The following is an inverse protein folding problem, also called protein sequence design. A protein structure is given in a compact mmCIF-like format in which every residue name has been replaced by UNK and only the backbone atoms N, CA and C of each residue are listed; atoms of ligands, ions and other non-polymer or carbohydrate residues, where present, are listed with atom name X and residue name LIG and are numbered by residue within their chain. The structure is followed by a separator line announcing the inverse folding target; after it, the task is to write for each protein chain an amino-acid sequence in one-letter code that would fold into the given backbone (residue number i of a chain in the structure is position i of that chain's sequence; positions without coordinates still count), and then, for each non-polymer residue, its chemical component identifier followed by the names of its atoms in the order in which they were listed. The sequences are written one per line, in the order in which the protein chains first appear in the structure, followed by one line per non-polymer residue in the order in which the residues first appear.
data_IF_386223793509
#
_entry.id   IF_386223793509
#
_cell.length_a   1.000
_cell.length_b   1.000
_cell.length_c   1.000
_cell.angle_alpha   90.00
_cell.angle_beta   90.00
_cell.angle_gamma   90.00
#
_symmetry.space_group_name_H-M   'P 1'
#
loop_
_entity.id
_entity.type
_entity.pdbx_description
1 polymer ?
#
# COMPACT_ATOMS: atom_id res chain seq x y z
N UNK A 1 11.97 -1.92 11.41
CA UNK A 1 11.99 -1.43 9.78
C UNK A 1 10.63 -1.41 8.95
N UNK A 2 10.07 -0.61 8.51
CA UNK A 2 9.51 -1.10 7.14
C UNK A 2 9.75 -1.48 5.62
N UNK A 3 9.51 -2.43 5.29
CA UNK A 3 9.98 -2.58 3.79
C UNK A 3 8.86 -2.29 3.01
N UNK A 4 9.17 -1.56 2.14
CA UNK A 4 7.87 -1.11 1.01
C UNK A 4 8.20 -1.66 -0.11
N UNK A 5 7.61 -2.70 -0.63
CA UNK A 5 7.74 -2.77 -2.06
C UNK A 5 7.49 -2.91 -2.98
N UNK A 6 8.13 -2.57 -4.21
CA UNK A 6 8.31 -1.55 -5.58
C UNK A 6 8.14 -2.55 -6.81
N UNK A 7 7.63 -2.34 -7.68
CA UNK A 7 7.57 -3.36 -8.75
C UNK A 7 7.91 -2.34 -10.11
N UNK A 8 8.83 -2.27 -10.92
CA UNK A 8 8.72 -1.54 -12.19
C UNK A 8 7.64 -1.52 -13.00
N UNK A 9 7.11 -2.33 -13.37
CA UNK A 9 5.73 -2.41 -13.75
C UNK A 9 4.61 -1.67 -13.10
N UNK A 10 4.31 -1.66 -12.24
CA UNK A 10 3.33 -0.69 -11.19
C UNK A 10 3.83 0.53 -11.52
N UNK A 11 5.42 1.11 -11.41
CA UNK A 11 5.51 2.37 -11.58
C UNK A 11 5.43 3.02 -13.09
N UNK A 12 5.78 1.99 -14.02
CA UNK A 12 5.32 2.36 -15.18
C UNK A 12 3.89 2.83 -15.73
N UNK A 13 2.56 1.82 -15.14
CA UNK A 13 1.27 2.04 -15.08
C UNK A 13 1.01 3.68 -14.20
N UNK A 14 1.56 3.72 -13.21
CA UNK A 14 1.65 5.20 -12.45
C UNK A 14 2.29 6.19 -13.51
N UNK A 15 3.21 5.69 -14.27
CA UNK A 15 3.57 6.92 -15.46
C UNK A 15 2.90 6.76 -16.74
N UNK A 16 1.20 6.62 -17.14
CA UNK A 16 0.66 6.05 -17.65
C UNK A 16 1.08 4.81 -19.05
N UNK A 17 1.95 3.96 -18.48
CA UNK A 17 1.87 2.87 -19.54
C UNK A 17 0.90 2.24 -19.31
N UNK A 18 0.65 1.36 -21.01
CA UNK A 18 -0.34 0.46 -20.74
C UNK A 18 -0.11 -1.13 -20.30
N UNK A 19 -0.91 -1.80 -19.68
CA UNK A 19 -0.51 -3.18 -19.68
C UNK A 19 -0.37 -4.05 -20.74
N UNK A 20 -0.61 -4.08 -22.05
CA UNK A 20 0.29 -4.00 -23.24
C UNK A 20 1.76 -4.15 -23.28
N UNK A 21 2.53 -2.69 -22.87
CA UNK A 21 3.63 -2.37 -22.96
C UNK A 21 4.29 -2.29 -21.77
N UNK A 22 4.24 -2.97 -20.83
CA UNK A 22 4.67 -3.09 -19.76
C UNK A 22 6.23 -4.07 -19.74
N UNK A 23 6.30 -4.37 -20.53
CA UNK A 23 7.97 -5.18 -20.97
C UNK A 23 8.48 -4.29 -21.54
N UNK A 24 8.48 -3.67 -21.89
CA UNK A 24 9.27 -2.26 -22.73
C UNK A 24 10.29 -1.53 -21.88
N UNK A 25 11.08 -1.29 -22.62
CA UNK A 25 12.03 -0.21 -21.23
C UNK A 25 11.51 1.17 -21.44
N UNK A 26 11.19 2.01 -19.77
CA UNK A 26 10.59 3.37 -20.11
C UNK A 26 10.94 4.18 -19.29
N UNK A 27 12.79 4.60 -19.46
CA UNK A 27 12.88 5.39 -18.23
C UNK A 27 11.78 6.33 -17.69
N UNK A 28 11.29 7.11 -18.97
CA UNK A 28 10.29 8.22 -19.02
C UNK A 28 9.45 7.84 -17.41
N UNK A 29 8.56 7.22 -17.55
CA UNK A 29 7.42 6.33 -16.97
C UNK A 29 7.74 5.87 -15.70
N UNK A 30 9.15 5.77 -15.49
CA UNK A 30 9.72 5.10 -14.47
C UNK A 30 9.61 6.54 -13.35
N UNK A 31 10.72 7.50 -14.48
CA UNK A 31 10.90 8.88 -13.55
C UNK A 31 9.24 9.22 -13.16
N UNK A 32 7.99 9.18 -13.93
CA UNK A 32 6.95 9.58 -13.85
C UNK A 32 6.20 9.21 -12.99
N UNK A 33 6.22 7.81 -12.72
CA UNK A 33 5.14 7.31 -11.65
C UNK A 33 6.06 6.67 -10.57
N UNK A 34 7.19 7.03 -10.91
CA UNK A 34 8.05 6.72 -8.95
C UNK A 34 7.49 7.83 -8.32
N UNK A 35 6.59 9.22 -8.15
CA UNK A 35 6.22 10.35 -7.56
C UNK A 35 5.06 8.76 -6.51
N UNK A 36 4.35 8.02 -7.06
CA UNK A 36 3.71 6.84 -6.33
C UNK A 36 4.06 6.49 -5.03
N UNK A 37 5.52 5.97 -5.85
CA UNK A 37 6.85 5.37 -4.61
C UNK A 37 6.78 6.44 -3.41
N UNK A 38 7.48 7.59 -3.79
CA UNK A 38 8.07 8.58 -2.76
C UNK A 38 6.80 9.09 -1.75
N UNK A 39 5.58 9.41 -2.50
CA UNK A 39 4.58 9.26 -1.78
C UNK A 39 4.26 8.41 -0.61
N UNK A 40 4.22 7.04 -0.90
CA UNK A 40 4.17 6.17 0.08
C UNK A 40 5.30 6.21 1.03
N UNK A 41 6.86 6.72 0.43
CA UNK A 41 7.89 6.61 1.30
C UNK A 41 7.74 7.60 2.39
N UNK A 42 6.96 8.65 1.80
CA UNK A 42 6.80 10.25 2.77
C UNK A 42 5.96 9.98 3.91
N UNK A 43 4.94 8.95 3.36
CA UNK A 43 3.81 8.72 3.99
C UNK A 43 4.47 7.81 5.35
N UNK A 44 5.02 6.56 5.07
CA UNK A 44 5.94 5.76 5.58
C UNK A 44 6.39 6.50 7.17
N UNK A 45 7.67 7.42 6.79
CA UNK A 45 8.28 8.50 7.34
C UNK A 45 7.72 9.44 8.42
N UNK A 46 6.33 9.72 7.98
CA UNK A 46 5.89 10.61 9.11
C UNK A 46 5.35 9.38 10.34
N UNK A 47 5.26 8.41 10.22
CA UNK A 47 5.01 7.31 11.64
C UNK A 47 6.74 6.64 12.32
N UNK A 48 7.63 7.45 11.79
CA UNK A 48 8.72 7.66 12.32
C UNK A 48 9.19 6.49 12.46
N UNK A 49 9.63 5.39 11.61
CA UNK A 49 10.04 4.11 11.26
C UNK A 49 11.05 3.97 10.14
N UNK A 50 12.03 3.76 9.99
CA UNK A 50 13.03 3.22 9.16
C UNK A 50 12.32 2.32 7.69
N UNK A 51 12.24 2.58 6.90
CA UNK A 51 12.29 2.50 5.36
C UNK A 51 13.07 2.10 4.31
N UNK A 52 13.07 0.72 4.46
CA UNK A 52 13.83 0.01 3.14
C UNK A 52 13.09 -0.01 1.83
N UNK A 53 13.28 -0.19 0.92
CA UNK A 53 12.43 -0.28 -0.69
C UNK A 53 12.79 -1.60 -1.06
N UNK A 54 12.36 -3.06 -1.54
CA UNK A 54 12.30 -3.87 -1.85
C UNK A 54 11.50 -3.93 -3.33
N UNK A 55 12.62 -3.91 -4.32
CA UNK A 55 12.38 -3.45 -5.46
C UNK A 55 12.01 -5.23 -6.01
N UNK A 56 11.09 -5.41 -6.71
CA UNK A 56 10.30 -7.21 -6.85
C UNK A 56 10.99 -6.76 -8.32
N UNK A 57 11.79 -7.78 -8.54
CA UNK A 57 12.39 -7.76 -10.08
C UNK A 57 11.59 -8.47 -10.81
N UNK A 58 11.03 -8.29 -12.20
CA UNK A 58 10.38 -9.38 -12.91
C UNK A 58 11.70 -9.40 -14.48
N UNK A 59 11.50 -10.44 -14.88
CA UNK A 59 12.33 -10.88 -15.77
C UNK A 59 12.33 -9.59 -17.19
N UNK A 60 11.62 -9.36 -17.52
CA UNK A 60 11.22 -7.88 -18.50
C UNK A 60 11.62 -6.55 -17.97
N UNK A 61 12.15 -6.83 -16.64
CA UNK A 61 13.11 -5.56 -16.33
C UNK A 61 14.44 -5.22 -16.60
N UNK A 62 14.79 -3.87 -17.35
CA UNK A 62 16.37 -3.66 -17.26
C UNK A 62 16.75 -3.19 -16.44
N UNK A 63 18.04 -3.46 -16.32
CA UNK A 63 19.21 -2.43 -15.57
C UNK A 63 19.31 -1.10 -15.95
N UNK A 64 19.02 -0.87 -16.57
CA UNK A 64 18.97 0.70 -16.68
C UNK A 64 17.77 1.15 -15.78
N UNK A 65 16.61 0.66 -16.18
CA UNK A 65 15.05 0.66 -15.07
C UNK A 65 15.62 0.69 -13.94
N UNK A 66 16.22 -0.23 -13.64
CA UNK A 66 16.46 -0.62 -11.50
C UNK A 66 17.73 0.39 -11.12
N UNK A 67 18.31 0.95 -11.82
CA UNK A 67 19.62 1.50 -11.11
C UNK A 67 19.20 2.97 -11.40
N UNK A 68 18.00 3.95 -12.20
CA UNK A 68 17.30 4.75 -12.23
C UNK A 68 16.34 4.29 -11.18
N UNK A 69 15.64 3.53 -10.45
CA UNK A 69 14.98 3.27 -9.75
C UNK A 69 15.12 3.44 -8.39
N UNK A 70 16.89 2.76 -8.35
CA UNK A 70 17.65 2.92 -7.07
C UNK A 70 18.06 4.27 -6.73
N UNK A 71 18.89 5.15 -7.98
CA UNK A 71 19.15 6.63 -7.90
C UNK A 71 17.86 7.67 -7.31
N UNK A 72 16.86 7.65 -7.89
CA UNK A 72 15.27 8.41 -7.57
C UNK A 72 15.63 7.72 -6.10
N UNK A 73 15.43 6.99 -5.70
CA UNK A 73 15.18 6.32 -4.20
C UNK A 73 16.36 7.29 -3.27
N UNK A 74 17.50 6.87 -3.43
CA UNK A 74 18.78 7.17 -3.25
C UNK A 74 18.55 8.91 -2.97
N UNK A 75 18.08 9.22 -3.66
CA UNK A 75 17.70 11.39 -3.88
C UNK A 75 16.70 11.60 -2.52
N UNK A 76 15.38 10.62 -2.56
CA UNK A 76 14.53 10.52 -2.07
C UNK A 76 14.85 10.09 -0.12
N UNK A 77 16.28 10.39 0.19
CA UNK A 77 17.24 9.87 1.40
C UNK A 77 16.43 8.11 1.98
N UNK A 78 16.68 7.22 1.28
CA UNK A 78 16.34 5.61 1.15
C UNK A 78 17.05 4.73 0.61
N UNK A 79 17.04 3.12 0.82
CA UNK A 79 18.17 2.68 0.38
C UNK A 79 16.54 1.54 -0.28
N UNK A 80 17.10 1.32 -2.05
CA UNK A 80 16.68 0.37 -1.93
C UNK A 80 17.65 -0.67 -2.70
N UNK A 81 16.78 -2.05 -2.51
CA UNK A 81 17.33 -3.24 -2.88
C UNK A 81 17.01 -4.32 -3.47
N UNK A 82 17.45 -4.30 -4.96
CA UNK A 82 16.44 -5.74 -6.17
C UNK A 82 16.62 -6.82 -5.15
N UNK A 83 15.18 -7.63 -5.22
CA UNK A 83 14.55 -8.30 -5.01
C UNK A 83 14.64 -9.44 -6.30
N UNK A 84 15.47 -10.36 -5.93
CA UNK A 84 15.25 -11.87 -7.80
C UNK A 84 14.60 -13.32 -6.97
N UNK A 85 14.00 -12.87 -5.96
CA UNK A 85 13.23 -13.81 -4.85
C UNK A 85 12.74 -15.26 -5.96
N UNK A 86 11.51 -14.63 -6.79
CA UNK A 86 11.20 -15.28 -7.61
C UNK A 86 11.94 -16.07 -8.93
N UNK A 87 13.21 -15.71 -9.31
CA UNK A 87 14.34 -16.60 -10.17
C UNK A 87 14.72 -17.42 -9.03
N UNK A 88 15.37 -16.97 -7.85
CA UNK A 88 16.59 -17.70 -6.87
C UNK A 88 15.76 -18.00 -6.20
N UNK A 89 14.46 -18.09 -5.59
CA UNK A 89 14.48 -18.61 -4.14
C UNK A 89 15.05 -17.19 -2.62
N UNK A 90 15.20 -18.03 -1.88
CA UNK A 90 16.03 -16.86 -0.95
C UNK A 90 16.54 -16.50 -1.24
N UNK A 91 17.81 -17.35 -1.87
CA UNK A 91 19.16 -16.60 -2.18
C UNK A 91 18.84 -15.09 -2.78
N UNK A 92 17.67 -14.72 -3.70
CA UNK A 92 17.28 -13.74 -4.03
C UNK A 92 17.10 -12.76 -3.35
N UNK A 93 17.01 -12.28 -2.18
CA UNK A 93 16.60 -11.72 -1.15
C UNK A 93 17.63 -11.49 0.43
N UNK A 94 18.56 -12.06 0.12
CA UNK A 94 19.21 -12.45 1.29
C UNK A 94 20.33 -10.56 1.59
N UNK A 95 20.27 -10.32 0.59
CA UNK A 95 21.16 -8.89 0.71
C UNK A 95 19.95 -7.81 1.48
N UNK A 96 18.61 -7.70 0.93
CA UNK A 96 17.39 -7.34 1.84
C UNK A 96 17.64 -7.09 3.06
N UNK A 97 17.59 -9.00 3.56
CA UNK A 97 17.59 -9.71 4.62
C UNK A 97 18.43 -8.81 5.77
N UNK A 98 20.23 -8.75 5.47
CA UNK A 98 21.47 -8.54 5.93
C UNK A 98 20.80 -7.10 6.29
N UNK A 99 20.41 -6.00 5.01
CA UNK A 99 20.02 -4.47 5.33
C UNK A 99 19.08 -4.66 6.28
N UNK A 100 17.86 -4.99 6.24
CA UNK A 100 16.75 -5.45 7.47
C UNK A 100 17.53 -5.16 8.72
N UNK A 101 18.21 -6.25 8.97
CA UNK A 101 19.00 -6.80 10.42
C UNK A 101 19.61 -5.37 11.27
N UNK A 102 20.83 -5.00 9.77
CA UNK A 102 21.53 -3.88 9.79
C UNK A 102 20.45 -2.75 10.32
N UNK A 103 19.16 -1.83 9.96
CA UNK A 103 18.39 -1.49 10.23
C UNK A 103 18.10 -1.57 11.56
N UNK A 104 17.68 -2.72 11.94
CA UNK A 104 16.58 -2.74 13.10
C UNK A 104 17.90 -2.83 14.47
N UNK A 105 18.88 -3.23 14.31
CA UNK A 105 20.13 -2.98 15.15
C UNK A 105 20.76 -1.98 15.48
N UNK A 106 20.33 -0.86 14.02
CA UNK A 106 21.32 0.30 14.56
C UNK A 106 19.86 1.46 15.47
N UNK A 107 18.85 0.36 15.60
CA UNK A 107 17.53 0.91 16.47
C UNK A 107 17.54 2.18 16.30
N UNK A 108 17.08 3.01 15.37
CA UNK A 108 16.73 4.77 15.60
C UNK A 108 15.54 4.42 14.62
N UNK A 109 14.38 4.11 16.14
CA UNK A 109 12.93 4.52 15.52
C UNK A 109 12.32 5.06 16.55
N UNK A 110 11.83 6.04 16.35
CA UNK A 110 10.68 7.35 16.99
C UNK A 110 9.26 7.11 15.72
N UNK A 111 8.69 5.77 16.64
CA UNK A 111 7.14 5.71 15.99
C UNK A 111 6.80 6.75 16.81
N UNK A 112 5.47 7.25 15.89
CA UNK A 112 4.37 8.03 16.73
C UNK A 112 3.09 7.81 15.43
N UNK A 113 1.95 7.85 16.08
CA UNK A 113 0.77 7.59 15.63
C UNK A 113 0.59 9.04 14.95
N UNK A 114 -0.54 8.81 13.47
CA UNK A 114 -0.97 10.26 12.99
C UNK A 114 -1.67 11.05 13.92
N UNK A 115 -2.04 10.55 14.75
CA UNK A 115 -3.18 11.13 15.33
C UNK A 115 -3.70 10.82 16.63
N UNK A 116 -3.99 11.61 18.05
CA UNK A 116 -3.74 10.91 19.15
C UNK A 116 -5.45 10.23 19.34
N UNK A 117 -6.05 8.67 19.66
CA UNK A 117 -6.47 7.82 19.82
C UNK A 117 -8.20 8.54 20.75
N UNK A 118 -8.04 9.52 21.30
CA UNK A 118 -8.82 10.79 21.70
C UNK A 118 -9.80 11.66 21.10
N UNK A 119 -9.42 12.26 19.83
CA UNK A 119 -9.84 12.88 18.51
C UNK A 119 -11.17 11.96 18.44
N UNK A 120 -12.28 13.00 18.01
CA UNK A 120 -13.60 12.75 17.67
C UNK A 120 -12.91 12.06 16.07
N UNK A 121 -14.01 10.71 15.41
CA UNK A 121 -13.67 9.54 14.44
C UNK A 121 -13.83 10.70 13.24
N UNK A 122 -14.51 11.40 13.18
CA UNK A 122 -14.80 12.21 11.79
C UNK A 122 -13.17 13.42 11.87
N UNK A 123 -12.33 13.57 12.48
CA UNK A 123 -11.37 14.49 12.66
C UNK A 123 -10.20 13.63 12.52
N UNK A 124 -10.15 12.17 12.73
CA UNK A 124 -8.88 10.88 12.67
C UNK A 124 -9.49 10.84 10.64
N UNK A 125 -10.10 10.55 10.30
CA UNK A 125 -10.67 10.28 8.89
C UNK A 125 -10.25 11.70 8.23
N UNK A 126 -10.73 12.96 8.94
CA UNK A 126 -10.36 14.14 7.88
C UNK A 126 -8.39 13.93 8.16
N UNK A 127 -7.87 13.82 8.94
CA UNK A 127 -6.23 13.28 9.03
C UNK A 127 -5.71 12.19 8.25
N UNK A 128 -6.53 11.45 8.79
CA UNK A 128 -5.98 10.43 7.44
C UNK A 128 -5.88 10.63 5.62
N UNK A 129 -7.12 11.15 5.76
CA UNK A 129 -7.63 11.70 4.23
C UNK A 129 -6.55 13.14 3.94
N UNK A 130 -6.24 13.93 4.42
CA UNK A 130 -5.63 15.05 4.38
C UNK A 130 -4.20 15.13 4.33
N UNK A 131 -3.57 14.17 4.72
CA UNK A 131 -2.00 13.81 5.78
C UNK A 131 -1.48 12.41 5.14
N UNK A 132 -1.81 11.70 4.62
CA UNK A 132 -1.86 10.32 3.62
C UNK A 132 -2.16 10.56 2.56
N UNK A 133 -3.56 11.03 2.21
CA UNK A 133 -3.86 10.78 0.41
C UNK A 133 -4.38 12.50 0.15
N UNK A 134 -3.64 13.23 0.75
CA UNK A 134 -3.92 14.38 0.15
C UNK A 134 -5.19 14.93 -0.81
N UNK A 135 -6.12 14.54 0.15
CA UNK A 135 -7.63 15.20 -0.25
C UNK A 135 -7.46 16.31 0.47
N UNK A 136 -7.93 17.52 -0.83
CA UNK A 136 -8.24 18.84 0.30
C UNK A 136 -9.82 18.51 0.85
N UNK A 137 -10.64 17.65 1.29
CA UNK A 137 -11.84 17.33 1.90
C UNK A 137 -12.30 15.84 2.27
N UNK A 138 -12.81 15.74 2.88
CA UNK A 138 -13.83 14.42 2.92
C UNK A 138 -15.50 14.97 2.82
N UNK A 139 -15.89 13.68 2.13
CA UNK A 139 -17.33 14.13 1.86
C UNK A 139 -18.39 13.29 2.32
N UNK A 140 -19.31 13.12 3.34
CA UNK A 140 -19.55 12.40 4.07
C UNK A 140 -21.50 12.45 4.40
N UNK A 141 -22.53 11.63 3.86
CA UNK A 141 -23.95 12.22 3.82
C UNK A 141 -24.29 12.18 5.53
N UNK A 142 -25.38 12.92 5.78
CA UNK A 142 -25.85 12.65 6.83
C UNK A 142 -25.66 12.03 7.65
N UNK A 143 -26.03 10.69 7.49
CA UNK A 143 -26.78 9.27 8.06
C UNK A 143 -24.70 8.42 8.50
N UNK A 144 -24.26 8.86 7.65
CA UNK A 144 -22.68 7.84 8.30
C UNK A 144 -22.11 9.34 9.20
N UNK A 145 -22.15 10.33 9.11
CA UNK A 145 -21.97 11.27 10.14
C UNK A 145 -23.14 11.50 11.61
N UNK A 146 -24.18 10.79 11.49
CA UNK A 146 -24.93 10.54 12.43
C UNK A 146 -24.13 9.40 13.27
N UNK A 147 -24.14 8.15 12.47
CA UNK A 147 -23.65 7.27 12.98
C UNK A 147 -22.16 6.71 13.41
N UNK A 148 -21.21 7.62 12.87
CA UNK A 148 -19.66 7.77 13.65
C UNK A 148 -20.56 8.45 14.81
N UNK A 149 -21.41 9.78 14.94
CA UNK A 149 -21.94 10.20 16.27
C UNK A 149 -22.28 9.02 17.39
N UNK A 150 -23.21 8.32 16.73
CA UNK A 150 -23.86 7.06 17.99
C UNK A 150 -22.73 6.43 18.37
N UNK A 151 -22.00 5.76 17.58
CA UNK A 151 -20.83 5.23 18.15
C UNK A 151 -19.64 5.73 18.87
N UNK A 152 -19.47 7.24 18.86
CA UNK A 152 -18.78 7.88 19.87
C UNK A 152 -19.33 7.88 21.37
N UNK A 153 -20.72 8.22 21.28
CA UNK A 153 -21.30 7.86 22.83
C UNK A 153 -21.84 6.97 23.37
N UNK A 154 -21.56 5.28 21.91
CA UNK A 154 -21.49 4.21 23.04
C UNK A 154 -20.15 3.72 23.09
N UNK A 155 -19.09 5.10 23.24
CA UNK A 155 -18.04 4.04 24.05
C UNK A 155 -16.60 3.62 22.63
N UNK A 156 -17.20 3.87 21.59
CA UNK A 156 -15.86 3.67 20.49
C UNK A 156 -15.14 4.78 19.79
N UNK A 157 -15.17 5.68 20.54
CA UNK A 157 -14.70 7.17 20.08
C UNK A 157 -13.29 6.79 19.83
N UNK A 158 -12.81 6.29 21.25
CA UNK A 158 -10.88 6.18 20.82
C UNK A 158 -10.63 4.88 19.90
N UNK A 159 -11.42 3.90 19.11
CA UNK A 159 -11.19 3.06 18.14
C UNK A 159 -10.47 3.75 16.90
N UNK A 160 -9.34 2.96 16.53
CA UNK A 160 -8.70 3.24 15.24
C UNK A 160 -9.27 3.41 14.01
N UNK A 161 -9.22 4.27 13.25
CA UNK A 161 -9.72 4.28 11.42
C UNK A 161 -9.14 3.51 10.46
N UNK A 162 -9.46 2.65 9.91
CA UNK A 162 -8.80 1.52 8.59
C UNK A 162 -9.61 2.93 7.26
N UNK A 163 -8.76 3.61 6.45
CA UNK A 163 -9.47 4.04 5.33
C UNK A 163 -9.48 2.87 4.38
N UNK A 164 -10.50 2.59 3.87
CA UNK A 164 -10.64 1.35 2.60
C UNK A 164 -11.11 2.54 1.30
N UNK A 165 -10.20 2.30 0.39
CA UNK A 165 -10.47 3.28 -0.77
C UNK A 165 -10.39 2.31 -1.85
N UNK A 166 -9.75 2.80 -3.11
CA UNK A 166 -9.24 2.03 -4.49
C UNK A 166 -8.07 1.15 -4.28
N UNK A 167 -6.95 0.17 -4.56
CA UNK A 167 -6.39 -0.06 -5.23
C UNK A 167 -4.95 0.44 -5.74
N UNK A 168 -5.94 1.45 -6.91
CA UNK A 168 -5.16 2.07 -7.78
C UNK A 168 -4.05 3.27 -7.57
N UNK A 169 -4.75 4.09 -6.59
CA UNK A 169 -3.90 5.30 -6.21
C UNK A 169 -4.22 6.14 -5.00
N UNK A 170 -3.33 7.17 -4.77
CA UNK A 170 -4.31 7.20 -3.51
C UNK A 170 -5.56 8.21 -3.51
N UNK A 171 -6.41 8.73 -4.38
CA UNK A 171 -7.50 9.30 -4.91
C UNK A 171 -8.79 7.82 -5.01
N UNK A 172 -9.55 8.19 -4.57
CA UNK A 172 -10.88 6.92 -4.83
C UNK A 172 -11.33 7.14 -6.80
N UNK A 173 -10.70 8.11 -7.37
CA UNK A 173 -10.63 8.23 -8.93
C UNK A 173 -9.89 7.36 -9.47
N UNK A 174 -9.86 6.05 -9.97
CA UNK A 174 -9.05 5.40 -10.60
C UNK A 174 -7.93 5.71 -11.64
N UNK A 175 -8.71 7.21 -12.25
CA UNK A 175 -7.55 8.07 -13.89
C UNK A 175 -6.66 8.90 -12.78
N UNK A 176 -6.76 8.96 -11.59
CA UNK A 176 -5.57 10.07 -10.99
C UNK A 176 -4.68 9.06 -10.62
N UNK A 177 -3.72 9.37 -11.55
CA UNK A 177 -2.44 8.30 -10.95
C UNK A 177 -1.08 8.52 -10.54
N UNK A 178 -0.79 7.74 -10.18
CA UNK A 178 0.63 8.37 -9.12
C UNK A 178 0.46 9.46 -7.79
N UNK A 179 0.58 10.25 -7.47
CA UNK A 179 0.67 11.22 -6.51
C UNK A 179 -0.22 12.30 -6.48
N UNK A 180 -1.65 11.63 -6.70
CA UNK A 180 -2.69 13.24 -6.67
C UNK A 180 -2.76 13.58 -5.84
N UNK A 181 -3.20 14.90 -5.55
CA UNK A 181 -3.15 16.04 -4.89
C UNK A 181 -4.89 16.85 -4.86
N UNK A 182 -5.30 17.11 -3.88
CA UNK A 182 -6.40 18.20 -3.47
C UNK A 182 -7.94 17.60 -4.46
N UNK A 183 -8.10 16.43 -4.17
CA UNK A 183 -9.40 16.00 -4.68
C UNK A 183 -9.92 15.81 -3.36
N UNK A 184 -11.27 15.71 -3.76
CA UNK A 184 -12.24 14.56 -2.75
C UNK A 184 -12.31 13.42 -2.27
N UNK A 185 -12.50 13.27 -0.75
CA UNK A 185 -12.54 11.52 -0.93
C UNK A 185 -13.75 11.68 -0.11
N UNK A 186 -15.07 10.76 -0.77
CA UNK A 186 -16.14 10.46 -0.83
C UNK A 186 -16.14 9.49 0.25
N UNK A 187 -16.96 9.18 1.50
CA UNK A 187 -17.34 8.75 2.20
C UNK A 187 -18.91 7.46 1.80
N UNK A 188 -18.56 6.67 1.76
CA UNK A 188 -19.55 5.78 1.09
C UNK A 188 -20.69 4.64 2.54
N UNK A 189 -19.69 4.05 3.01
CA UNK A 189 -19.73 3.43 4.17
C UNK A 189 -19.39 3.60 5.31
N UNK A 190 -19.63 3.66 6.62
CA UNK A 190 -18.45 2.92 7.49
C UNK A 190 -18.87 1.89 8.36
N UNK A 191 -18.12 1.09 8.93
CA UNK A 191 -18.27 -0.91 9.54
C UNK A 191 -17.65 -0.54 10.89
N UNK A 192 -18.24 -0.52 12.05
CA UNK A 192 -17.89 -1.10 13.06
C UNK A 192 -17.30 -2.45 13.26
N UNK A 193 -15.89 -2.84 13.22
CA UNK A 193 -15.41 -3.74 13.57
C UNK A 193 -14.66 -4.27 15.09
N UNK A 194 -16.10 -3.99 15.64
CA UNK A 194 -15.81 -4.12 17.54
C UNK A 194 -14.83 -5.22 17.92
N UNK A 195 -14.79 -6.52 17.33
CA UNK A 195 -13.70 -7.51 18.30
C UNK A 195 -12.34 -7.12 17.40
N UNK A 196 -12.42 -6.71 16.38
CA UNK A 196 -11.15 -6.33 16.05
C UNK A 196 -10.58 -4.97 16.02
N UNK A 197 -11.43 -4.20 17.14
CA UNK A 197 -10.86 -2.88 17.59
C UNK A 197 -10.90 -1.41 16.62
N UNK A 198 -11.23 -1.96 15.51
CA UNK A 198 -11.26 -0.58 14.73
C UNK A 198 -12.67 -0.15 13.67
N UNK A 199 -12.43 0.92 13.29
CA UNK A 199 -13.51 1.18 12.66
C UNK A 199 -12.81 1.33 11.07
N UNK A 200 -13.74 0.94 9.85
CA UNK A 200 -13.46 0.77 8.57
C UNK A 200 -14.11 1.82 8.12
N UNK A 201 -13.78 2.96 6.88
CA UNK A 201 -14.28 3.45 6.23
C UNK A 201 -14.05 3.42 4.79
N UNK A 202 -15.09 3.15 4.61
CA UNK A 202 -15.11 2.87 2.65
C UNK A 202 -15.43 3.97 1.95
N UNK A 203 -14.08 4.55 1.32
CA UNK A 203 -14.47 5.89 0.75
C UNK A 203 -14.44 5.42 -1.39
N UNK A 204 -14.71 4.22 -1.66
CA UNK A 204 -14.79 3.98 -3.19
C UNK A 204 -15.42 3.01 -3.50
N UNK A 205 -15.17 2.23 -4.73
CA UNK A 205 -15.93 1.28 -5.24
C UNK A 205 -14.74 -0.03 -4.75
N UNK A 206 -14.96 -0.38 -3.79
CA UNK A 206 -14.20 -1.54 -3.17
C UNK A 206 -15.10 -3.19 -3.60
N UNK A 207 -14.31 -3.89 -4.29
CA UNK A 207 -14.35 -5.34 -4.08
C UNK A 207 -13.85 -5.76 -2.20
N UNK A 208 -15.02 -6.24 -1.76
CA UNK A 208 -14.65 -6.78 -0.41
C UNK A 208 -14.19 -8.06 -1.07
N UNK A 209 -13.27 -9.07 -0.74
CA UNK A 209 -12.89 -10.21 -0.79
C UNK A 209 -13.78 -11.43 -0.33
N UNK A 210 -14.13 -12.23 -1.15
CA UNK A 210 -15.38 -13.28 -0.59
C UNK A 210 -14.39 -13.82 0.53
N UNK A 211 -15.52 -14.91 1.24
CA UNK A 211 -15.20 -15.06 2.23
C UNK A 211 -14.32 -16.85 1.80
N UNK A 212 -13.04 -17.09 2.43
CA UNK A 212 -12.91 -18.18 2.15
C UNK A 212 -13.36 -19.43 1.78
N UNK A 213 -13.56 -20.56 1.30
CA UNK A 213 -13.98 -22.05 1.33
C UNK A 213 -13.17 -22.19 2.72
N UNK A 214 -14.60 -23.19 2.97
CA UNK A 214 -14.22 -23.84 4.80
C UNK A 214 -13.35 -24.84 4.44
N UNK A 215 -13.11 -25.80 3.58
CA UNK A 215 -11.76 -26.38 2.84
C UNK A 215 -11.27 -25.39 1.76
N UNK A 216 -9.73 -25.65 2.15
CA UNK A 216 -9.07 -24.39 1.49
C UNK A 216 -8.49 -25.40 -0.35
N UNK A 217 -8.56 -25.03 -1.35
CA UNK A 217 -8.40 -25.13 -2.60
C UNK A 217 -6.54 -25.96 -2.43
N UNK A 218 -6.18 -25.33 -2.21
CA UNK A 218 -4.83 -25.93 -1.44
C UNK A 218 -4.63 -27.48 -1.06
N UNK A 219 -5.72 -27.61 -0.25
CA UNK A 219 -5.67 -29.10 0.31
C UNK A 219 -6.20 -29.99 -1.51
N UNK A 220 -6.93 -29.89 -1.79
CA UNK A 220 -6.80 -30.59 -3.52
C UNK A 220 -5.98 -30.34 -4.37
N UNK A 221 -4.91 -29.31 -4.18
CA UNK A 221 -3.96 -29.16 -5.43
C UNK A 221 -2.60 -29.99 -4.84
N UNK A 222 -2.27 -30.72 -5.99
CA UNK A 222 -1.21 -31.83 -5.93
C UNK A 222 -0.67 -31.78 -7.02
N UNK A 223 0.47 -32.47 -6.71
CA UNK A 223 1.44 -33.19 -8.30
C UNK A 223 1.20 -34.33 -8.58
N UNK A 224 0.37 -34.45 -10.08
CA UNK A 224 0.11 -35.95 -10.23
C UNK A 224 1.55 -36.88 -10.19
N UNK A 225 1.48 -37.96 -10.92
CA UNK A 225 2.54 -39.03 -11.14
C UNK A 225 3.36 -38.34 -12.81
N UNK A 226 3.30 -38.09 -13.48
CA UNK A 226 3.71 -37.49 -14.30
C UNK A 226 4.04 -35.51 -14.23
N UNK A 227 4.39 -35.10 -13.44
CA UNK A 227 4.71 -33.80 -13.00
C UNK A 227 3.61 -32.74 -13.04
N UNK A 228 2.10 -33.32 -13.49
CA UNK A 228 1.43 -32.34 -13.73
C UNK A 228 0.43 -31.83 -12.42
N UNK A 229 -0.14 -30.40 -12.43
CA UNK A 229 -0.82 -29.92 -11.62
C UNK A 229 -2.04 -30.77 -11.47
N UNK A 230 -2.57 -30.93 -10.80
CA UNK A 230 -4.40 -31.76 -10.32
C UNK A 230 -4.52 -30.89 -9.55
N UNK A 231 -5.74 -30.67 -9.44
CA UNK A 231 -6.89 -30.23 -8.72
C UNK A 231 -7.00 -28.46 -8.33
N UNK A 232 -6.58 -27.88 -9.46
CA UNK A 232 -6.99 -26.44 -9.74
C UNK A 232 -8.11 -26.35 -10.19
N UNK A 233 -8.90 -27.08 -10.50
CA UNK A 233 -10.26 -26.70 -10.90
C UNK A 233 -11.11 -27.98 -11.13
#
# INVERSE_FOLDING_TARGET
CVVLVATLRALKMNGNVSKADLGNENLEAIRKGSSNLLRHLENLKKFGVPVIIAINHFFTDTDDEIELLKEIVYQAGAIAVECRHWAKGSEGTEELAKKVVEICDEGQVNFKYLYPNSVPLIEKINKIATEIYRAAKVVADKKILQQLTEWEKNGYGDLPVCMAKTQYSFSSDPTLLGAPEGHTMPIREVKLSAGAGFIVVVCGDIMTMPGLPRVPAAEMIGIGGQGQVEGLF
#
